data_IF_560530531533
#
_entry.id   IF_560530531533
#
_cell.length_a   1.000
_cell.length_b   1.000
_cell.length_c   1.000
_cell.angle_alpha   90.00
_cell.angle_beta   90.00
_cell.angle_gamma   90.00
#
_symmetry.space_group_name_H-M   'P 1'
#
loop_
_entity.id
_entity.type
_entity.pdbx_description
1 polymer ?
#
# COMPACT_ATOMS: atom_id res chain seq x y z
N UNK A 1 13.36 -25.43 21.44
CA UNK A 1 12.30 -24.24 21.67
C UNK A 1 11.67 -23.29 20.18
N UNK A 2 10.96 -23.47 20.23
CA UNK A 2 10.27 -22.64 19.20
C UNK A 2 10.54 -21.45 19.54
N UNK A 3 11.76 -20.61 17.92
CA UNK A 3 11.94 -18.89 18.46
C UNK A 3 10.42 -18.21 18.78
N UNK A 4 10.64 -17.98 19.67
CA UNK A 4 9.03 -16.42 19.88
C UNK A 4 8.65 -15.68 18.78
N UNK A 5 9.83 -15.45 17.78
CA UNK A 5 9.70 -15.15 15.94
C UNK A 5 8.92 -16.53 15.31
N UNK A 6 8.89 -17.53 15.63
CA UNK A 6 8.47 -18.49 14.45
C UNK A 6 6.94 -18.40 15.40
N UNK A 7 6.70 -18.42 16.21
CA UNK A 7 5.32 -18.62 17.36
C UNK A 7 5.02 -17.15 16.95
N UNK A 8 5.11 -16.42 17.04
CA UNK A 8 4.49 -15.07 16.56
C UNK A 8 4.01 -14.78 14.82
N UNK A 9 4.87 -15.76 13.86
CA UNK A 9 4.52 -15.71 12.41
C UNK A 9 3.89 -16.75 12.16
N UNK A 10 3.84 -17.68 12.99
CA UNK A 10 2.84 -18.84 12.75
C UNK A 10 1.11 -18.51 13.95
N UNK A 11 1.14 -17.83 14.82
CA UNK A 11 0.40 -17.01 15.23
C UNK A 11 -0.93 -16.20 14.09
N UNK A 12 0.38 -15.15 13.28
CA UNK A 12 -0.08 -14.09 12.35
C UNK A 12 -1.19 -15.30 11.12
N UNK A 13 0.24 -15.78 10.87
CA UNK A 13 -0.71 -16.59 9.34
C UNK A 13 -1.66 -17.66 9.91
N UNK A 14 -2.04 -17.91 11.06
CA UNK A 14 -2.96 -18.88 11.82
C UNK A 14 -4.74 -18.08 11.49
N UNK A 15 -4.41 -16.77 12.35
CA UNK A 15 -5.22 -15.97 12.69
C UNK A 15 -5.65 -15.14 11.04
N UNK A 16 -4.64 -15.10 10.25
CA UNK A 16 -5.32 -14.51 8.43
C UNK A 16 -5.92 -15.27 7.96
N UNK A 17 -5.50 -16.54 8.12
CA UNK A 17 -6.25 -17.78 7.55
C UNK A 17 -7.65 -18.15 8.39
N UNK A 18 -7.77 -17.68 9.09
CA UNK A 18 -9.19 -17.75 9.86
C UNK A 18 -10.19 -16.78 8.96
N UNK A 19 -9.60 -15.55 9.56
CA UNK A 19 -10.48 -14.16 8.82
C UNK A 19 -10.19 -14.37 7.54
N UNK A 20 -9.69 -14.87 6.26
CA UNK A 20 -9.33 -15.34 5.19
C UNK A 20 -10.36 -16.34 4.81
N UNK A 21 -10.64 -17.36 5.58
CA UNK A 21 -11.66 -18.69 5.52
C UNK A 21 -13.03 -17.70 5.76
N UNK A 22 -13.41 -17.46 6.63
CA UNK A 22 -14.46 -16.43 7.04
C UNK A 22 -15.27 -16.04 6.65
N UNK A 23 -14.52 -15.22 5.37
CA UNK A 23 -14.65 -13.72 4.68
C UNK A 23 -14.70 -14.72 3.54
N UNK A 24 -14.18 -15.74 2.80
CA UNK A 24 -14.24 -16.43 1.85
C UNK A 24 -15.91 -16.88 1.56
N UNK A 25 -16.93 -17.07 3.05
CA UNK A 25 -18.11 -17.55 3.05
C UNK A 25 -19.09 -16.53 2.40
N UNK A 26 -18.69 -15.62 2.58
CA UNK A 26 -19.43 -14.31 2.20
C UNK A 26 -19.29 -13.75 1.08
N UNK A 27 -18.35 -14.19 -0.06
CA UNK A 27 -17.57 -13.70 -0.93
C UNK A 27 -18.77 -13.83 -2.52
N UNK A 28 -20.14 -15.21 -2.46
CA UNK A 28 -20.93 -15.52 -3.24
C UNK A 28 -21.70 -14.34 -4.19
N UNK A 29 -21.66 -13.12 -3.75
CA UNK A 29 -22.31 -11.84 -3.92
C UNK A 29 -21.03 -10.76 -4.17
N UNK A 30 -20.41 -10.99 -4.24
CA UNK A 30 -19.01 -9.94 -4.42
C UNK A 30 -18.87 -9.80 -5.63
N UNK A 31 -18.93 -9.30 -6.85
CA UNK A 31 -17.73 -9.01 -7.61
C UNK A 31 -17.93 -7.94 -8.44
N UNK A 32 -16.87 -7.89 -9.65
CA UNK A 32 -16.87 -6.55 -9.98
C UNK A 32 -17.68 -7.08 -11.57
N UNK A 33 -18.25 -5.62 -11.95
CA UNK A 33 -18.96 -5.60 -13.39
C UNK A 33 -17.27 -5.49 -14.22
N UNK A 34 -18.02 -5.89 -15.17
CA UNK A 34 -17.37 -5.48 -16.25
C UNK A 34 -16.85 -3.93 -17.03
N UNK A 35 -17.49 -3.40 -16.67
CA UNK A 35 -16.51 -1.98 -16.36
C UNK A 35 -15.59 -1.67 -15.06
N UNK A 36 -15.96 -1.99 -13.97
CA UNK A 36 -14.99 -2.21 -13.24
C UNK A 36 -13.72 -2.97 -13.11
N UNK A 37 -13.55 -4.12 -14.13
CA UNK A 37 -12.84 -5.01 -14.98
C UNK A 37 -11.80 -4.15 -15.66
N UNK A 38 -12.39 -3.55 -16.45
CA UNK A 38 -12.00 -2.64 -17.50
C UNK A 38 -11.05 -1.48 -17.37
N UNK A 39 -11.62 -0.93 -15.95
CA UNK A 39 -11.03 0.00 -15.00
C UNK A 39 -9.93 -0.25 -14.33
N UNK A 40 -9.73 -1.60 -13.70
CA UNK A 40 -8.93 -2.09 -13.10
C UNK A 40 -7.99 -3.00 -14.20
N UNK A 41 -8.25 -2.85 -15.19
CA UNK A 41 -6.89 -3.38 -16.28
C UNK A 41 -5.92 -1.96 -17.09
N UNK A 42 -7.02 -0.96 -16.86
CA UNK A 42 -6.05 0.23 -17.02
C UNK A 42 -5.61 0.65 -16.17
N UNK A 43 -6.00 0.87 -15.12
CA UNK A 43 -5.46 1.19 -13.39
C UNK A 43 -4.06 -0.15 -13.34
N UNK A 44 -3.92 -1.17 -13.70
CA UNK A 44 -2.73 -2.16 -14.11
C UNK A 44 -1.53 -1.70 -14.91
N UNK A 45 -1.89 -1.30 -16.36
CA UNK A 45 -1.29 -0.45 -17.28
C UNK A 45 -0.79 0.35 -16.84
N UNK A 46 -1.29 1.41 -15.76
CA UNK A 46 -0.34 2.57 -15.49
C UNK A 46 0.59 2.41 -14.37
N UNK A 47 -0.11 1.33 -13.61
CA UNK A 47 1.00 1.15 -12.17
C UNK A 47 2.15 0.06 -12.80
N UNK A 48 2.08 -0.11 -13.63
CA UNK A 48 2.86 -1.18 -14.43
C UNK A 48 3.77 -0.67 -14.99
N UNK A 49 3.34 0.21 -15.88
CA UNK A 49 4.03 1.72 -16.29
C UNK A 49 4.68 2.43 -15.39
N UNK A 50 4.90 2.75 -14.28
CA UNK A 50 5.10 3.57 -13.12
C UNK A 50 6.23 2.82 -12.88
N UNK A 51 5.98 1.73 -12.74
CA UNK A 51 7.09 0.91 -12.04
C UNK A 51 8.25 0.72 -13.40
N UNK A 52 7.90 0.17 -14.59
CA UNK A 52 9.26 0.42 -15.42
C UNK A 52 9.52 1.67 -15.29
N UNK A 53 8.42 2.66 -15.98
CA UNK A 53 9.63 4.20 -16.13
C UNK A 53 10.53 4.15 -14.65
N UNK A 54 10.17 4.06 -13.07
CA UNK A 54 10.85 3.99 -12.07
C UNK A 54 11.97 3.26 -12.33
N UNK A 55 12.25 2.06 -12.77
CA UNK A 55 12.97 1.36 -12.95
C UNK A 55 13.93 1.62 -13.97
N UNK A 56 13.72 2.04 -15.00
CA UNK A 56 14.49 2.99 -16.19
C UNK A 56 15.38 4.18 -15.71
N UNK A 57 14.01 5.32 -15.31
CA UNK A 57 15.11 6.44 -14.62
C UNK A 57 16.00 5.81 -13.56
N UNK A 58 16.05 4.76 -12.25
CA UNK A 58 16.80 4.29 -11.52
C UNK A 58 18.03 4.07 -11.91
N UNK A 59 17.43 2.54 -13.14
CA UNK A 59 18.74 2.29 -13.51
C UNK A 59 19.61 3.07 -14.39
N UNK A 60 19.56 4.36 -15.39
CA UNK A 60 19.64 4.84 -16.48
C UNK A 60 20.49 6.17 -15.53
N UNK A 61 20.58 6.17 -14.18
CA UNK A 61 20.26 7.56 -12.90
C UNK A 61 21.42 7.08 -11.92
N UNK A 62 21.27 5.54 -11.74
CA UNK A 62 21.97 4.83 -10.37
C UNK A 62 23.38 5.37 -10.17
N UNK A 63 24.60 5.48 -11.29
CA UNK A 63 25.68 5.69 -11.35
C UNK A 63 25.86 7.36 -12.07
N UNK A 64 25.22 7.84 -12.50
CA UNK A 64 24.85 9.43 -12.43
C UNK A 64 26.00 10.34 -11.69
N UNK A 65 26.49 11.32 -12.08
CA UNK A 65 27.35 11.95 -11.03
C UNK A 65 26.18 12.78 -10.61
N UNK A 66 26.21 12.90 -9.49
CA UNK A 66 25.59 13.34 -8.40
C UNK A 66 23.79 13.25 -7.96
N UNK A 67 23.69 12.25 -8.64
CA UNK A 67 22.36 11.46 -7.80
C UNK A 67 22.62 10.38 -7.28
N UNK A 68 23.70 9.86 -7.08
CA UNK A 68 24.10 8.81 -5.78
C UNK A 68 22.94 8.26 -4.78
N UNK A 69 21.89 7.46 -5.23
CA UNK A 69 20.45 7.25 -4.31
C UNK A 69 21.33 6.05 -3.46
N UNK A 70 21.99 5.69 -3.81
CA UNK A 70 23.15 4.99 -2.67
C UNK A 70 23.57 5.48 -1.46
N UNK A 71 23.49 6.89 -1.12
CA UNK A 71 24.06 7.42 -0.24
C UNK A 71 22.49 7.86 0.70
N UNK A 72 21.56 7.43 -0.05
CA UNK A 72 20.14 8.02 1.00
C UNK A 72 19.23 7.24 1.14
N UNK A 73 19.68 5.44 0.43
CA UNK A 73 18.24 4.65 0.93
C UNK A 73 19.47 3.37 0.35
N UNK A 74 19.02 2.34 0.86
CA UNK A 74 19.74 0.78 0.34
C UNK A 74 18.72 0.46 -0.63
N UNK A 75 19.69 -0.60 -1.82
CA UNK A 75 19.28 -0.84 -3.07
C UNK A 75 17.85 -1.72 -2.75
N UNK A 76 17.57 -2.09 -1.59
CA UNK A 76 16.50 -3.07 -1.55
C UNK A 76 15.31 -1.90 -0.70
N UNK A 77 15.80 -0.91 -0.17
CA UNK A 77 14.47 -0.13 0.13
C UNK A 77 14.24 0.63 -0.91
N UNK A 78 15.32 1.11 -2.18
CA UNK A 78 14.94 1.30 -3.40
C UNK A 78 14.01 0.81 -3.90
N UNK A 79 14.20 -0.72 -4.38
CA UNK A 79 13.25 -1.10 -5.03
C UNK A 79 11.87 -1.55 -4.13
N UNK A 80 11.95 -0.86 -3.18
CA UNK A 80 10.64 -1.60 -2.84
C UNK A 80 9.48 -0.36 -2.64
N UNK A 81 9.93 1.09 -2.77
CA UNK A 81 9.78 2.40 -3.12
C UNK A 81 9.28 2.25 -4.36
N UNK A 82 10.03 1.69 -5.65
CA UNK A 82 9.43 1.69 -6.90
C UNK A 82 7.96 0.71 -6.64
N UNK A 83 8.54 -0.66 -6.04
CA UNK A 83 6.72 -1.34 -5.91
C UNK A 83 6.07 -1.15 -5.40
N UNK A 84 6.16 -0.81 -4.28
CA UNK A 84 4.73 0.38 -3.89
C UNK A 84 4.20 1.40 -4.35
N UNK A 85 4.85 2.09 -5.75
CA UNK A 85 4.63 3.34 -6.40
C UNK A 85 4.10 2.69 -7.08
N UNK A 86 3.92 1.76 -7.56
CA UNK A 86 3.18 0.94 -8.67
C UNK A 86 1.43 0.49 -8.12
N UNK A 87 1.91 -0.41 -7.58
CA UNK A 87 0.96 -0.49 -6.17
C UNK A 87 -0.15 0.55 -5.60
N UNK A 88 0.56 2.01 -5.97
CA UNK A 88 -0.06 2.91 -5.02
C UNK A 88 -1.06 3.47 -6.17
N UNK A 89 -0.28 4.07 -6.87
CA UNK A 89 -0.83 4.12 -8.76
C UNK A 89 -2.16 3.02 -9.00
N UNK A 90 -2.08 2.18 -8.91
CA UNK A 90 -2.91 1.39 -9.21
C UNK A 90 -4.53 1.47 -7.94
N UNK A 91 -4.09 1.18 -6.64
CA UNK A 91 -4.86 1.72 -6.00
C UNK A 91 -5.46 2.69 -5.81
N UNK A 92 -5.32 3.90 -5.97
CA UNK A 92 -5.99 5.53 -6.40
C UNK A 92 -6.77 5.35 -7.49
N UNK A 93 -5.57 5.17 -8.48
CA UNK A 93 -6.39 4.99 -10.00
C UNK A 93 -7.63 4.44 -9.84
N UNK A 94 -7.90 3.22 -9.08
CA UNK A 94 -8.81 2.27 -9.32
C UNK A 94 -9.96 2.75 -8.03
N UNK A 95 -9.46 3.57 -7.18
CA UNK A 95 -10.91 4.46 -6.03
C UNK A 95 -11.25 5.20 -6.59
N UNK A 96 -10.45 5.91 -6.98
CA UNK A 96 -10.98 7.60 -7.80
C UNK A 96 -12.21 7.14 -8.92
N UNK A 97 -11.67 5.74 -9.52
CA UNK A 97 -13.25 5.50 -10.61
C UNK A 97 -13.75 4.38 -10.20
N UNK A 98 -14.28 4.09 -9.27
CA UNK A 98 -15.16 3.58 -8.55
C UNK A 98 -14.93 1.93 -8.80
N UNK A 99 -13.90 1.33 -8.94
CA UNK A 99 -13.31 -0.04 -9.59
C UNK A 99 -12.39 -0.13 -8.21
N UNK A 100 -12.02 0.17 -7.18
CA UNK A 100 -11.56 -0.92 -6.06
C UNK A 100 -12.05 -1.59 -5.34
N UNK A 101 -13.51 -1.25 -4.99
CA UNK A 101 -14.18 -2.50 -4.09
C UNK A 101 -15.30 -2.89 -5.59
N UNK A 102 -15.62 -4.08 -4.79
CA UNK A 102 -16.84 -4.49 -5.78
C UNK A 102 -18.22 -4.01 -5.51
N UNK A 103 -19.09 -4.72 -6.27
CA UNK A 103 -20.37 -4.16 -5.80
C UNK A 103 -20.69 -4.84 -4.67
N UNK A 104 -21.51 -3.57 -4.09
CA UNK A 104 -22.22 -3.70 -2.68
C UNK A 104 -21.10 -4.09 -2.03
N UNK A 105 -19.88 -3.61 -1.96
CA UNK A 105 -18.92 -3.90 -0.95
C UNK A 105 -18.81 -2.38 -0.16
N UNK A 106 -18.79 -2.42 0.86
CA UNK A 106 -18.65 -1.09 2.16
C UNK A 106 -17.45 -0.88 2.32
N UNK A 107 -16.66 -0.15 1.40
CA UNK A 107 -15.34 0.59 1.88
C UNK A 107 -15.36 1.20 3.21
N UNK A 108 -16.26 1.38 4.36
CA UNK A 108 -16.01 2.23 5.41
C UNK A 108 -15.20 0.42 5.85
N UNK A 109 -14.92 -0.55 6.00
CA UNK A 109 -14.72 -1.82 6.65
C UNK A 109 -12.98 -1.56 6.29
N UNK A 110 -12.83 -1.02 4.98
CA UNK A 110 -11.31 -1.10 3.85
C UNK A 110 -10.61 0.19 4.69
N UNK A 111 -11.38 1.07 5.06
CA UNK A 111 -10.71 2.27 5.69
C UNK A 111 -10.75 2.11 7.18
N UNK A 112 -11.29 1.66 7.87
CA UNK A 112 -10.86 0.91 8.95
C UNK A 112 -9.90 0.06 9.20
N UNK A 113 -9.71 -0.80 7.98
CA UNK A 113 -8.27 -1.70 7.92
C UNK A 113 -6.94 -0.67 7.49
N UNK A 114 -7.14 0.75 6.75
CA UNK A 114 -6.35 1.60 6.89
C UNK A 114 -5.63 1.73 7.65
N UNK A 115 -6.85 2.30 8.68
CA UNK A 115 -6.10 3.29 10.11
C UNK A 115 -5.62 2.02 10.80
N UNK A 116 -6.46 0.69 11.05
CA UNK A 116 -5.16 -0.16 11.75
C UNK A 116 -3.85 -0.25 11.57
N UNK A 117 -3.42 -0.38 9.76
CA UNK A 117 -2.28 -0.19 9.40
C UNK A 117 -1.52 0.73 9.64
N UNK A 118 -2.05 2.14 9.29
CA UNK A 118 -1.10 3.07 9.69
C UNK A 118 -0.84 3.25 10.93
N UNK A 119 -1.23 2.80 12.15
CA UNK A 119 -1.22 2.89 13.36
C UNK A 119 -0.39 2.20 13.66
N UNK A 120 -0.18 0.81 13.34
CA UNK A 120 0.60 -0.05 13.60
C UNK A 120 1.93 -0.27 13.25
N UNK A 121 1.84 0.62 12.09
CA UNK A 121 3.26 0.26 11.43
C UNK A 121 3.61 2.23 11.63
N UNK A 122 2.99 2.87 12.14
CA UNK A 122 3.29 4.32 12.58
C UNK A 122 4.29 4.43 14.05
N UNK A 123 3.42 3.06 14.49
CA UNK A 123 3.99 2.95 16.30
C UNK A 123 5.19 1.99 15.96
N UNK A 124 5.10 0.99 14.82
CA UNK A 124 6.94 0.57 14.60
C UNK A 124 7.98 1.46 14.16
N UNK A 125 7.31 2.00 13.25
CA UNK A 125 8.22 3.52 12.63
C UNK A 125 8.88 4.59 14.08
N UNK A 126 8.01 4.82 15.07
CA UNK A 126 8.43 5.46 15.78
C UNK A 126 9.12 5.40 17.16
N UNK A 127 8.86 3.49 17.07
CA UNK A 127 10.24 2.88 18.27
C UNK A 127 11.57 3.05 17.43
N UNK A 128 11.31 2.81 15.71
CA UNK A 128 12.93 2.36 15.18
C UNK A 128 13.36 3.78 15.22
N UNK A 129 12.56 5.17 14.85
CA UNK A 129 13.28 6.40 15.47
C UNK A 129 14.02 6.45 16.54
N UNK A 130 12.89 6.67 17.61
CA UNK A 130 13.46 6.47 18.83
C UNK A 130 13.93 5.40 19.32
N UNK A 131 14.55 4.44 18.71
CA UNK A 131 15.69 3.78 18.72
C UNK A 131 17.23 3.47 18.57
N UNK A 132 16.87 4.67 17.25
CA UNK A 132 18.05 5.42 16.33
C UNK A 132 18.49 4.27 15.65
N UNK A 133 17.96 2.97 14.97
CA UNK A 133 18.42 2.29 14.50
C UNK A 133 17.47 2.20 13.12
N UNK A 134 16.64 3.38 12.92
CA UNK A 134 16.16 4.27 11.67
C UNK A 134 16.83 4.02 10.25
N UNK A 135 18.06 4.61 10.80
CA UNK A 135 19.20 4.67 9.60
C UNK A 135 20.15 3.63 10.03
N UNK A 136 20.30 2.90 8.91
CA UNK A 136 21.23 2.03 8.90
C UNK A 136 22.81 2.33 7.83
N UNK A 137 23.89 2.61 8.68
CA UNK A 137 25.21 2.98 8.46
C UNK A 137 24.59 4.92 7.51
N UNK A 138 23.65 5.45 7.98
CA UNK A 138 23.24 6.72 7.57
C UNK A 138 22.13 6.76 6.76
N UNK A 139 22.26 5.91 6.23
CA UNK A 139 21.06 5.21 4.64
C UNK A 139 19.69 5.07 5.35
N UNK A 140 18.41 4.85 4.24
CA UNK A 140 17.16 4.30 4.68
C UNK A 140 17.10 3.04 4.42
N UNK A 141 17.00 2.10 5.67
CA UNK A 141 17.41 0.91 5.26
C UNK A 141 15.71 0.30 4.85
N UNK A 142 15.46 -0.73 4.23
CA UNK A 142 14.03 -0.90 4.57
C UNK A 142 14.11 -2.27 6.14
N UNK A 143 14.87 -2.76 6.47
CA UNK A 143 14.13 -3.58 7.54
C UNK A 143 14.30 -2.72 8.67
N UNK A 144 14.95 -1.83 8.86
CA UNK A 144 15.48 -1.26 10.22
C UNK A 144 14.52 -0.13 10.36
N UNK A 145 13.31 0.14 9.68
CA UNK A 145 11.93 1.08 9.48
C UNK A 145 11.59 1.64 8.33
N UNK A 146 12.37 1.07 6.70
CA UNK A 146 11.97 1.93 5.79
C UNK A 146 10.67 0.66 5.32
N UNK A 147 10.08 -0.05 5.53
CA UNK A 147 9.18 -1.00 5.39
C UNK A 147 8.02 -0.23 5.75
N UNK A 148 7.91 0.03 7.70
CA UNK A 148 7.46 0.48 8.52
C UNK A 148 6.68 2.04 7.61
N UNK A 149 7.58 3.04 7.34
CA UNK A 149 7.58 3.75 6.46
C UNK A 149 6.83 3.93 5.21
N UNK A 150 6.92 3.14 4.29
CA UNK A 150 6.39 3.02 3.28
C UNK A 150 5.16 2.58 3.61
N UNK A 151 5.07 1.59 4.23
CA UNK A 151 3.40 0.99 4.49
C UNK A 151 2.61 2.42 5.06
N UNK A 152 3.37 3.13 6.20
CA UNK A 152 2.20 4.30 6.46
C UNK A 152 1.87 5.20 5.60
N UNK A 153 3.07 5.67 4.62
CA UNK A 153 2.79 6.32 3.32
C UNK A 153 1.92 5.75 2.24
N UNK A 154 1.73 4.55 2.13
CA UNK A 154 1.17 4.05 0.60
C UNK A 154 -0.51 3.76 1.66
N UNK A 155 -0.64 3.41 2.88
CA UNK A 155 -1.77 3.08 3.48
C UNK A 155 -2.43 4.40 3.36
N UNK A 156 -1.49 5.56 3.76
CA UNK A 156 -2.47 7.24 4.05
C UNK A 156 -2.79 7.72 2.63
N UNK A 157 -2.13 7.72 1.68
CA UNK A 157 -2.65 7.70 -0.18
C UNK A 157 -3.64 7.15 -0.20
N UNK A 158 -3.92 5.94 0.15
CA UNK A 158 -4.84 4.72 -0.38
C UNK A 158 -5.92 5.57 0.51
N UNK A 159 -6.21 5.59 2.05
CA UNK A 159 -7.09 6.31 2.67
C UNK A 159 -7.55 7.52 2.11
N UNK A 160 -6.90 8.56 2.04
CA UNK A 160 -6.66 9.52 0.91
C UNK A 160 -7.67 9.84 -0.06
N UNK A 161 -7.38 8.64 -0.56
CA UNK A 161 -8.33 8.75 -2.39
C UNK A 161 -9.53 8.51 -1.84
N UNK A 162 -9.84 7.48 -0.87
CA UNK A 162 -11.13 7.07 -0.71
C UNK A 162 -11.63 7.93 0.19
N UNK A 163 -11.30 8.95 1.16
CA UNK A 163 -12.00 9.62 1.33
C UNK A 163 -12.21 11.39 0.57
N UNK A 164 -11.73 11.18 -0.39
CA UNK A 164 -11.71 12.12 -1.52
C UNK A 164 -13.06 11.75 -2.56
N UNK A 165 -12.80 10.18 -2.72
CA UNK A 165 -14.18 9.87 -3.48
C UNK A 165 -15.58 9.68 -2.92
N UNK A 166 -15.35 9.64 -1.55
CA UNK A 166 -16.30 9.70 -0.93
C UNK A 166 -17.17 11.04 -0.37
N UNK A 167 -16.19 12.22 -0.43
CA UNK A 167 -16.83 13.33 -0.57
C UNK A 167 -17.58 13.92 -1.51
N UNK A 168 -17.03 13.45 -3.00
CA UNK A 168 -17.18 13.68 -3.90
C UNK A 168 -19.15 13.43 -4.33
N UNK A 169 -19.11 11.97 -4.14
CA UNK A 169 -20.10 11.07 -4.27
C UNK A 169 -21.03 11.96 -3.57
N UNK A 170 -20.46 12.71 -2.05
CA UNK A 170 -22.20 13.29 -1.63
C UNK A 170 -22.00 14.59 -1.89
N UNK A 171 -21.44 15.12 -2.69
CA UNK A 171 -21.18 16.82 -3.39
C UNK A 171 -22.25 16.32 -4.68
N UNK A 172 -22.12 15.35 -5.35
CA UNK A 172 -22.94 14.69 -6.44
C UNK A 172 -24.66 14.53 -6.19
N UNK A 173 -24.72 14.01 -4.55
CA UNK A 173 -25.67 13.81 -4.23
C UNK A 173 -26.66 14.66 -4.03
N UNK A 174 -26.10 15.84 -3.25
CA UNK A 174 -26.67 17.30 -2.85
C UNK A 174 -26.85 18.09 -4.12
N UNK A 175 -26.14 18.09 -4.68
CA UNK A 175 -26.80 18.94 -5.98
C UNK A 175 -27.78 18.18 -7.24
N UNK A 176 -28.46 16.78 -6.80
CA UNK A 176 -29.16 16.49 -7.51
C UNK A 176 -30.50 16.27 -6.60
N UNK A 177 -30.67 16.78 -5.69
CA UNK A 177 -32.00 17.38 -4.45
C UNK A 177 -32.21 18.53 -4.87
#
# INVERSE_FOLDING_TARGET
MLNHSFAALLSFTLIFCIIFLVTRKKAGALHYDEMQLQIRGDAYKLGFSAVIVLLAVTGLLYDADGLNISNYMTTDMLLFVILYAGVTVFAVYSILNNAFFRVLENGNRYLLLCVFLIVSNGASLFQSIRSGRFLEHGVLDFGAGGANLLCVICFLLISGAIVIRKAGRNEEEDEES
#
